data_IF_686016246295
#
_entry.id   IF_686016246295
#
_cell.length_a   1.000
_cell.length_b   1.000
_cell.length_c   1.000
_cell.angle_alpha   90.00
_cell.angle_beta   90.00
_cell.angle_gamma   90.00
#
_symmetry.space_group_name_H-M   'P 1'
#
loop_
_entity.id
_entity.type
_entity.pdbx_description
1 polymer ?
#
# COMPACT_ATOMS: atom_id res chain seq x y z
N UNK A 1 31.87 -2.14 29.21
CA UNK A 1 30.77 -0.49 28.60
C UNK A 1 31.12 -0.46 26.94
N UNK A 2 30.65 -1.87 26.23
CA UNK A 2 30.92 -2.12 25.02
C UNK A 2 29.43 -0.61 24.17
N UNK A 3 29.97 -0.11 23.26
CA UNK A 3 29.45 1.11 22.10
C UNK A 3 28.98 -0.24 21.15
N UNK A 4 27.80 -0.17 21.08
CA UNK A 4 26.83 -0.87 20.19
C UNK A 4 26.50 0.67 19.08
N UNK A 5 27.43 -0.43 17.81
CA UNK A 5 27.43 0.34 16.73
C UNK A 5 26.32 0.25 16.04
N UNK A 6 25.36 1.54 15.88
CA UNK A 6 23.99 1.51 14.83
C UNK A 6 24.32 1.26 13.81
N UNK A 7 24.39 -0.54 12.75
CA UNK A 7 24.84 -0.33 11.57
C UNK A 7 23.89 0.69 10.61
N UNK A 8 24.69 1.48 9.67
CA UNK A 8 24.13 2.22 8.73
C UNK A 8 23.56 1.37 7.72
N UNK A 9 22.62 0.96 7.27
CA UNK A 9 21.83 0.30 6.80
C UNK A 9 21.57 1.41 5.21
N UNK A 10 21.58 1.28 4.21
CA UNK A 10 20.63 2.58 3.13
C UNK A 10 19.67 2.76 2.75
N UNK A 11 19.01 3.78 3.99
CA UNK A 11 17.85 3.93 3.63
C UNK A 11 17.13 4.04 2.18
N UNK A 12 16.14 4.16 1.40
CA UNK A 12 16.12 3.92 0.11
C UNK A 12 15.00 5.48 0.93
N UNK A 13 15.36 6.45 0.60
CA UNK A 13 15.00 7.86 0.80
C UNK A 13 14.36 7.73 -0.49
N UNK A 14 13.07 7.44 -0.76
CA UNK A 14 12.14 8.39 -1.73
C UNK A 14 12.20 9.36 -1.79
N UNK A 15 12.86 10.06 -2.31
CA UNK A 15 13.15 11.22 -2.12
C UNK A 15 11.36 11.75 -3.14
N UNK A 16 10.77 12.42 -1.91
CA UNK A 16 9.59 13.08 -2.60
C UNK A 16 10.18 14.68 -2.40
N UNK A 17 11.03 14.71 -4.18
CA UNK A 17 11.14 16.22 -4.24
C UNK A 17 10.30 17.17 -4.42
N UNK A 18 10.19 18.08 -3.28
CA UNK A 18 8.88 19.33 -3.49
C UNK A 18 9.54 20.46 -4.54
N UNK A 19 8.82 19.64 -5.74
CA UNK A 19 8.65 20.60 -6.74
C UNK A 19 7.70 21.84 -6.30
N UNK A 20 8.32 22.89 -6.28
CA UNK A 20 7.37 23.74 -5.63
C UNK A 20 6.23 24.43 -6.34
N UNK A 21 5.53 24.28 -6.55
CA UNK A 21 4.89 24.99 -7.70
C UNK A 21 4.05 26.22 -6.85
N UNK A 22 4.38 27.23 -7.83
CA UNK A 22 4.49 29.01 -7.47
C UNK A 22 2.98 28.93 -7.76
N UNK A 23 1.99 29.37 -6.91
CA UNK A 23 0.49 30.02 -7.16
C UNK A 23 0.31 30.58 -8.63
N UNK A 24 -0.42 30.42 -9.43
CA UNK A 24 -1.05 30.98 -10.54
C UNK A 24 -2.33 31.89 -9.94
N UNK A 25 -2.36 32.99 -10.17
CA UNK A 25 -3.41 34.22 -9.82
C UNK A 25 -4.55 33.78 -10.33
N UNK A 26 -6.03 33.98 -9.33
CA UNK A 26 -7.50 33.70 -9.67
C UNK A 26 -7.62 34.01 -11.23
N UNK A 27 -8.59 33.70 -11.80
CA UNK A 27 -10.14 34.07 -11.49
C UNK A 27 -11.18 32.56 -11.87
N UNK A 28 -12.64 33.30 -11.51
CA UNK A 28 -13.70 32.39 -12.07
C UNK A 28 -14.80 31.83 -11.31
N UNK A 29 -15.50 31.73 -10.80
CA UNK A 29 -17.03 31.82 -10.72
C UNK A 29 -17.56 30.52 -11.66
N UNK A 30 -17.53 29.42 -11.31
CA UNK A 30 -18.74 28.67 -11.90
C UNK A 30 -19.25 28.07 -10.96
N UNK A 31 -20.44 27.71 -11.03
CA UNK A 31 -21.04 26.79 -10.05
C UNK A 31 -21.54 25.46 -11.77
N UNK A 32 -21.33 24.33 -10.80
CA UNK A 32 -22.45 23.44 -11.09
C UNK A 32 -22.62 22.34 -10.05
N UNK A 33 -23.60 22.14 -9.26
CA UNK A 33 -23.70 21.57 -8.00
C UNK A 33 -24.25 19.69 -8.50
N UNK A 34 -23.23 18.85 -7.85
CA UNK A 34 -23.59 17.57 -7.66
C UNK A 34 -23.88 17.33 -6.38
N UNK A 35 -24.59 17.49 -6.17
CA UNK A 35 -25.47 16.78 -4.54
C UNK A 35 -24.50 15.58 -4.26
N UNK A 36 -23.50 15.82 -3.07
CA UNK A 36 -23.70 15.18 -1.86
C UNK A 36 -24.00 16.17 -0.55
N UNK A 37 -25.43 15.76 -0.09
CA UNK A 37 -26.14 16.22 0.77
C UNK A 37 -25.65 15.89 2.03
N UNK A 38 -24.23 15.98 2.81
CA UNK A 38 -24.11 15.70 3.91
C UNK A 38 -24.39 17.28 4.81
N UNK A 39 -24.94 17.01 5.88
CA UNK A 39 -25.00 18.05 6.32
C UNK A 39 -23.61 18.23 7.95
N UNK A 40 -22.72 18.20 6.87
CA UNK A 40 -21.46 18.02 7.72
C UNK A 40 -20.30 19.11 7.37
N UNK A 41 -20.25 20.00 6.54
CA UNK A 41 -19.86 20.92 6.25
C UNK A 41 -19.02 21.69 7.34
N UNK A 42 -18.88 21.97 8.58
CA UNK A 42 -18.37 22.52 9.33
C UNK A 42 -17.80 21.30 10.19
N UNK A 43 -18.20 20.10 10.46
CA UNK A 43 -17.57 18.99 10.99
C UNK A 43 -16.09 18.05 10.35
N UNK A 44 -16.36 18.76 9.05
CA UNK A 44 -15.36 18.00 7.83
C UNK A 44 -14.38 18.57 8.30
N UNK A 45 -14.56 20.01 8.27
CA UNK A 45 -13.54 21.43 8.18
C UNK A 45 -12.78 21.16 9.09
N UNK A 46 -13.59 21.31 10.38
CA UNK A 46 -12.86 21.23 11.66
C UNK A 46 -12.25 19.93 11.72
N UNK A 47 -12.25 18.78 10.93
CA UNK A 47 -11.32 17.96 11.13
C UNK A 47 -10.34 17.53 10.36
N UNK A 48 -10.40 18.23 9.33
CA UNK A 48 -9.48 18.51 8.08
C UNK A 48 -8.35 19.58 9.09
N UNK A 49 -8.82 20.64 9.73
CA UNK A 49 -7.86 21.16 10.18
C UNK A 49 -7.29 21.13 11.29
N UNK A 50 -7.88 20.45 12.39
CA UNK A 50 -7.57 19.45 12.93
C UNK A 50 -6.29 18.68 12.43
N UNK A 51 -6.25 17.53 11.64
CA UNK A 51 -5.22 16.89 10.78
C UNK A 51 -4.23 17.72 10.31
N UNK A 52 -4.19 19.07 9.79
CA UNK A 52 -3.20 19.81 9.14
C UNK A 52 -2.29 20.32 10.24
N UNK A 53 -2.82 20.97 11.49
CA UNK A 53 -2.32 20.80 12.49
C UNK A 53 -1.50 20.04 13.22
N UNK A 54 -2.23 18.63 13.67
CA UNK A 54 -0.96 17.71 13.86
C UNK A 54 -0.02 16.95 12.86
N UNK A 55 -0.14 17.33 11.45
CA UNK A 55 0.88 17.35 10.49
C UNK A 55 1.50 18.16 10.62
N UNK A 56 1.42 19.50 10.68
CA UNK A 56 2.49 20.34 10.65
C UNK A 56 3.29 20.43 11.60
N UNK A 57 2.68 20.74 13.20
CA UNK A 57 3.81 20.22 14.51
C UNK A 57 4.51 18.67 14.29
N UNK A 58 3.78 17.70 14.07
CA UNK A 58 4.76 16.57 13.50
C UNK A 58 5.89 16.72 12.84
N UNK A 59 5.96 17.52 11.43
CA UNK A 59 6.85 17.83 10.67
C UNK A 59 7.56 18.93 11.30
N UNK A 60 7.09 19.45 11.89
CA UNK A 60 8.29 20.69 12.64
C UNK A 60 8.94 19.76 13.89
N UNK A 61 8.62 18.75 14.32
CA UNK A 61 9.48 17.96 15.21
C UNK A 61 10.39 16.97 14.74
N UNK A 62 10.28 16.74 13.65
CA UNK A 62 11.10 15.87 13.00
C UNK A 62 11.93 17.11 11.80
N UNK A 63 11.91 18.40 11.52
CA UNK A 63 12.46 19.17 10.83
C UNK A 63 13.98 19.19 10.89
N UNK A 64 14.51 18.97 11.83
CA UNK A 64 15.90 18.53 12.60
C UNK A 64 16.45 17.26 12.09
N UNK A 65 15.72 16.42 11.52
CA UNK A 65 16.27 14.98 11.57
C UNK A 65 15.73 14.20 12.44
N UNK A 66 15.43 13.11 12.50
CA UNK A 66 15.42 12.04 13.79
C UNK A 66 16.00 12.06 14.42
N UNK A 67 17.51 12.31 14.59
CA UNK A 67 18.67 11.77 15.27
C UNK A 67 18.44 13.46 16.40
N UNK A 68 17.98 14.76 16.57
CA UNK A 68 17.61 15.48 16.81
C UNK A 68 15.80 15.71 17.77
N UNK A 69 15.32 14.82 17.03
CA UNK A 69 13.39 14.68 17.68
C UNK A 69 13.59 14.40 19.03
N UNK A 70 13.59 14.66 19.73
CA UNK A 70 13.38 14.25 21.50
C UNK A 70 12.09 13.22 21.75
N UNK A 71 11.16 13.45 21.08
CA UNK A 71 9.86 12.41 21.50
C UNK A 71 9.64 12.14 20.28
N UNK A 72 10.14 11.42 19.31
CA UNK A 72 9.43 10.28 18.28
C UNK A 72 8.66 9.87 18.23
N UNK A 73 8.34 9.40 19.32
CA UNK A 73 7.11 8.73 19.88
C UNK A 73 5.68 9.49 19.25
N UNK A 74 5.87 11.15 20.19
CA UNK A 74 4.49 12.16 20.12
C UNK A 74 4.63 12.51 18.34
N UNK A 75 5.94 12.46 17.97
CA UNK A 75 5.59 12.77 16.09
C UNK A 75 4.83 11.63 15.17
N UNK A 76 5.47 10.97 16.02
CA UNK A 76 4.99 9.27 15.17
C UNK A 76 3.10 9.57 15.46
N UNK A 77 2.34 9.77 16.70
CA UNK A 77 1.24 9.56 16.85
C UNK A 77 0.58 10.60 16.10
N UNK A 78 1.06 11.76 16.31
CA UNK A 78 0.42 13.04 15.57
C UNK A 78 0.14 12.69 13.99
N UNK A 79 1.52 11.97 13.07
CA UNK A 79 1.30 11.65 12.07
C UNK A 79 0.13 10.42 11.84
N UNK A 80 -0.05 9.46 12.28
CA UNK A 80 -0.90 8.22 12.63
C UNK A 80 -2.39 9.02 12.73
N UNK A 81 -2.23 9.76 13.50
CA UNK A 81 -3.41 10.38 13.91
C UNK A 81 -4.22 11.58 12.76
N UNK A 82 -3.46 12.25 12.17
CA UNK A 82 -3.35 13.18 10.83
C UNK A 82 -3.91 12.25 9.82
N UNK A 83 -3.22 11.76 9.42
CA UNK A 83 -3.45 10.18 8.53
C UNK A 83 -4.42 9.48 8.76
N UNK A 84 -5.64 9.40 9.98
CA UNK A 84 -6.79 8.55 10.05
C UNK A 84 -7.45 9.86 9.68
N UNK A 85 -7.21 11.06 10.36
CA UNK A 85 -8.26 12.11 10.39
C UNK A 85 -8.48 12.90 8.56
N UNK A 86 -7.24 12.56 7.88
CA UNK A 86 -7.11 12.80 6.13
C UNK A 86 -8.14 11.35 5.24
N UNK A 87 -8.04 10.30 5.92
CA UNK A 87 -8.64 9.29 5.86
C UNK A 87 -10.19 9.33 5.89
N UNK A 88 -10.49 9.68 6.69
CA UNK A 88 -11.89 10.06 7.37
C UNK A 88 -12.59 10.93 6.62
N UNK A 89 -11.84 11.96 5.91
CA UNK A 89 -12.35 12.92 5.02
C UNK A 89 -12.09 12.59 4.08
N UNK A 90 -11.88 12.00 3.57
CA UNK A 90 -11.73 11.27 1.72
C UNK A 90 -10.57 12.36 0.91
N UNK A 91 -9.25 12.65 1.63
CA UNK A 91 -8.12 13.14 1.53
C UNK A 91 -6.76 12.09 1.42
N UNK A 92 -7.35 11.31 0.69
CA UNK A 92 -5.97 10.21 0.40
C UNK A 92 -4.51 10.09 0.48
N UNK A 93 -4.36 11.52 -0.47
CA UNK A 93 -2.90 12.05 -0.63
C UNK A 93 -2.19 12.40 0.61
N UNK A 94 -2.95 13.15 1.24
CA UNK A 94 -2.62 13.64 2.51
C UNK A 94 -2.75 12.70 4.00
N UNK A 95 -3.12 11.36 3.95
CA UNK A 95 -3.76 10.52 4.53
C UNK A 95 -2.21 9.34 3.96
N UNK A 96 -2.26 9.18 2.95
CA UNK A 96 -0.82 8.14 2.52
C UNK A 96 0.44 8.82 2.90
N UNK A 97 0.90 10.18 2.69
CA UNK A 97 1.88 10.91 2.98
C UNK A 97 2.02 10.97 4.52
N UNK A 98 1.20 11.32 5.09
CA UNK A 98 0.86 11.14 6.50
C UNK A 98 1.68 9.72 7.24
N UNK A 99 0.77 8.53 6.77
CA UNK A 99 1.11 7.27 7.32
C UNK A 99 2.77 6.92 6.84
N UNK A 100 2.89 7.22 5.89
CA UNK A 100 4.26 7.12 5.45
C UNK A 100 4.97 7.84 6.23
N UNK A 101 5.40 8.96 6.04
CA UNK A 101 5.76 9.52 7.28
C UNK A 101 6.24 8.66 8.73
N UNK A 102 4.74 8.25 9.35
CA UNK A 102 4.74 7.32 10.45
C UNK A 102 5.81 6.42 10.49
N UNK A 103 5.79 5.75 8.78
CA UNK A 103 6.65 4.20 8.43
C UNK A 103 8.44 4.50 8.94
N UNK A 104 8.30 6.09 8.14
CA UNK A 104 9.77 6.24 8.14
C UNK A 104 10.45 6.04 9.83
N UNK A 105 9.76 6.71 10.65
CA UNK A 105 9.90 6.98 12.01
C UNK A 105 10.10 5.34 12.80
N UNK A 106 8.63 4.93 12.05
CA UNK A 106 8.63 3.54 13.20
C UNK A 106 10.16 2.31 12.68
N UNK A 107 10.07 2.38 11.35
CA UNK A 107 11.06 1.93 10.64
C UNK A 107 12.66 2.58 11.31
N UNK A 108 12.87 3.59 11.27
CA UNK A 108 14.27 4.21 12.40
C UNK A 108 14.38 3.49 13.35
N UNK A 109 13.10 3.19 14.27
CA UNK A 109 13.73 2.63 15.58
C UNK A 109 12.84 1.22 15.70
N UNK A 110 13.39 0.44 14.50
CA UNK A 110 13.17 -0.87 14.30
C UNK A 110 11.93 -1.34 15.05
N UNK A 111 11.00 -0.64 14.98
CA UNK A 111 9.35 -1.31 15.13
C UNK A 111 8.63 -1.86 14.06
N UNK A 112 9.26 -3.19 13.77
CA UNK A 112 8.47 -4.01 12.68
C UNK A 112 6.78 -3.99 12.81
N UNK A 113 6.28 -4.17 14.18
CA UNK A 113 4.48 -4.84 14.12
C UNK A 113 4.01 -2.73 13.80
N UNK A 114 4.65 -1.91 14.31
CA UNK A 114 4.11 -0.52 13.63
C UNK A 114 4.36 0.14 12.86
N UNK A 115 5.11 -0.71 11.93
CA UNK A 115 5.73 -0.25 10.40
C UNK A 115 5.05 -0.97 9.60
N UNK A 116 4.92 -2.41 9.54
CA UNK A 116 3.66 -2.99 8.68
C UNK A 116 2.35 -2.31 9.31
N UNK A 117 2.00 -1.96 10.33
CA UNK A 117 0.39 -0.75 10.44
C UNK A 117 0.69 0.25 9.65
N UNK A 118 1.14 1.16 9.42
CA UNK A 118 1.39 2.15 9.21
C UNK A 118 1.46 2.08 7.62
N UNK A 119 2.05 0.90 6.77
CA UNK A 119 2.07 0.42 5.84
C UNK A 119 0.61 0.08 5.34
N UNK A 120 0.21 -0.44 6.25
CA UNK A 120 -1.00 -0.94 5.67
C UNK A 120 -2.07 -0.11 5.52
N UNK A 121 -2.29 1.07 6.30
CA UNK A 121 -3.05 2.42 6.07
C UNK A 121 -2.20 3.35 5.24
N UNK A 122 -1.21 3.27 4.45
CA UNK A 122 -0.73 3.79 3.62
C UNK A 122 -1.17 3.42 2.44
N UNK A 123 -1.04 1.83 1.73
CA UNK A 123 -1.32 1.23 1.36
C UNK A 123 -3.24 1.64 0.68
N UNK A 124 -3.66 1.38 1.55
CA UNK A 124 -5.29 1.92 1.72
C UNK A 124 -5.54 2.99 1.01
N UNK A 125 -4.98 4.01 1.47
CA UNK A 125 -4.68 5.27 0.36
C UNK A 125 -3.81 5.73 -1.05
N UNK A 126 -3.15 4.98 -1.10
CA UNK A 126 -2.03 4.64 -1.90
C UNK A 126 -2.56 4.40 -3.24
N UNK A 127 -3.50 3.14 -2.95
CA UNK A 127 -4.37 2.51 -4.32
C UNK A 127 -4.98 3.31 -5.29
N UNK A 128 -5.49 4.73 -4.57
CA UNK A 128 -6.09 5.79 -4.99
C UNK A 128 -5.87 6.99 -5.88
N UNK A 129 -4.52 6.74 -5.22
CA UNK A 129 -3.43 8.27 -6.06
C UNK A 129 -2.68 7.95 -6.67
N UNK A 130 -1.76 6.88 -6.40
CA UNK A 130 -0.32 6.68 -6.70
C UNK A 130 -0.73 4.88 -6.98
N UNK A 131 -0.76 4.28 -7.58
CA UNK A 131 -0.96 2.98 -7.43
C UNK A 131 0.17 2.36 -7.44
N UNK A 132 1.56 2.80 -8.62
CA UNK A 132 2.71 2.06 -8.73
C UNK A 132 3.53 2.53 -7.37
N UNK A 133 3.46 3.45 -6.44
CA UNK A 133 3.91 3.68 -5.56
C UNK A 133 3.27 2.48 -4.41
N UNK A 134 1.93 2.36 -4.38
CA UNK A 134 1.34 1.26 -3.68
C UNK A 134 2.18 -0.32 -3.73
N UNK A 135 2.15 -0.32 -5.43
CA UNK A 135 2.56 -1.80 -5.93
C UNK A 135 4.17 -2.09 -4.52
N UNK A 136 5.13 -0.69 -4.62
CA UNK A 136 6.38 -0.89 -4.48
C UNK A 136 5.88 -0.74 -2.40
N UNK A 137 5.13 -0.66 -1.84
CA UNK A 137 5.12 -0.90 -0.43
C UNK A 137 3.92 -1.74 -0.09
N UNK A 138 3.57 -2.76 -1.41
CA UNK A 138 3.19 -3.63 -1.08
C UNK A 138 4.24 -4.90 -1.34
N UNK A 139 4.78 -4.95 -1.96
CA UNK A 139 5.66 -5.83 -2.04
C UNK A 139 6.83 -5.77 -0.88
N UNK A 140 6.59 -4.51 -0.29
CA UNK A 140 7.63 -4.13 0.93
C UNK A 140 6.71 -4.77 2.08
N UNK A 141 5.61 -4.36 2.36
CA UNK A 141 4.61 -4.71 3.37
C UNK A 141 5.25 -6.45 3.57
N UNK A 142 4.59 -7.20 1.96
CA UNK A 142 4.50 -8.65 2.14
C UNK A 142 5.73 -9.14 2.59
N UNK A 143 7.27 -8.57 2.30
CA UNK A 143 8.44 -8.97 3.00
C UNK A 143 8.49 -9.17 4.49
N UNK A 144 8.09 -7.96 5.44
CA UNK A 144 8.13 -7.77 6.54
C UNK A 144 6.74 -8.79 7.33
N UNK A 145 5.72 -8.67 6.72
CA UNK A 145 4.91 -9.87 7.02
C UNK A 145 5.60 -11.51 6.94
N UNK A 146 6.34 -11.76 5.37
CA UNK A 146 6.62 -13.06 5.58
C UNK A 146 8.19 -13.40 6.46
N UNK A 147 8.94 -12.30 7.10
CA UNK A 147 9.56 -12.32 8.28
C UNK A 147 9.02 -12.31 9.00
N UNK A 148 7.86 -12.20 10.07
CA UNK A 148 6.94 -12.43 10.76
C UNK A 148 6.09 -12.95 10.66
N UNK A 149 6.35 -14.38 9.53
CA UNK A 149 5.90 -15.62 10.32
C UNK A 149 4.33 -15.27 9.13
N UNK A 150 3.66 -14.27 9.10
CA UNK A 150 2.39 -13.77 8.67
C UNK A 150 2.55 -14.57 7.03
N UNK A 151 2.64 -15.22 6.58
CA UNK A 151 2.51 -15.77 5.09
C UNK A 151 1.84 -15.83 4.32
N UNK A 152 0.77 -15.60 5.01
CA UNK A 152 -1.18 -15.58 4.66
C UNK A 152 -1.25 -14.39 4.08
N UNK A 153 -0.90 -13.20 5.00
CA UNK A 153 -1.47 -11.93 4.52
C UNK A 153 0.00 -11.58 3.33
N UNK A 154 1.23 -12.04 3.52
CA UNK A 154 2.13 -11.43 2.58
C UNK A 154 1.69 -11.89 1.51
N UNK A 155 1.23 -13.10 1.33
CA UNK A 155 0.46 -13.89 -0.25
C UNK A 155 -0.80 -12.43 -0.13
N UNK A 156 -1.24 -12.09 0.23
CA UNK A 156 -2.28 -11.00 -0.07
C UNK A 156 -1.72 -9.95 -0.15
N UNK A 157 -1.05 -9.35 0.02
CA UNK A 157 -0.03 -8.24 -0.22
C UNK A 157 0.26 -8.85 -1.95
N UNK A 158 0.73 -9.65 -2.17
CA UNK A 158 1.37 -9.84 -3.52
C UNK A 158 0.02 -9.98 -4.52
N UNK A 159 -1.17 -10.64 -4.07
CA UNK A 159 -2.07 -10.74 -5.12
C UNK A 159 -2.74 -9.23 -5.33
N UNK A 160 -3.00 -8.54 -4.19
CA UNK A 160 -3.23 -6.88 -4.15
C UNK A 160 -2.36 -5.81 -5.04
N UNK A 161 -1.11 -6.20 -5.26
CA UNK A 161 -0.14 -6.04 -6.14
C UNK A 161 -0.32 -6.04 -7.60
N UNK A 162 -0.46 -7.50 -8.03
CA UNK A 162 -0.92 -7.68 -9.37
C UNK A 162 -2.29 -7.35 -9.54
N UNK A 163 -3.57 -7.42 -8.59
CA UNK A 163 -4.37 -6.38 -9.06
C UNK A 163 -4.39 -4.98 -9.52
N UNK A 164 -3.34 -4.57 -8.83
CA UNK A 164 -3.15 -2.95 -9.53
C UNK A 164 -2.34 -2.93 -10.99
N UNK A 165 -1.67 -4.04 -10.72
CA UNK A 165 -0.57 -3.90 -12.12
C UNK A 165 -1.58 -4.32 -13.05
N UNK A 166 -2.41 -5.19 -13.04
CA UNK A 166 -3.29 -5.71 -14.26
C UNK A 166 -4.52 -4.35 -14.23
N UNK A 167 -4.70 -3.48 -13.81
CA UNK A 167 -6.19 -2.88 -13.70
C UNK A 167 -5.77 -1.49 -13.91
N UNK A 168 -5.11 -0.83 -12.65
CA UNK A 168 -4.52 0.57 -13.21
C UNK A 168 -3.55 0.68 -13.97
N UNK A 169 -2.63 -0.28 -13.95
CA UNK A 169 -1.15 -0.06 -14.56
C UNK A 169 -1.40 -0.28 -15.89
N UNK A 170 -2.05 -1.36 -16.09
CA UNK A 170 -1.68 -2.05 -17.55
C UNK A 170 -0.42 -3.31 -17.54
N UNK A 171 -0.51 -3.31 -16.65
CA UNK A 171 1.28 -4.36 -16.91
C UNK A 171 0.78 -5.73 -16.92
N UNK A 172 0.05 -6.67 -17.79
CA UNK A 172 -0.39 -7.70 -17.41
C UNK A 172 1.11 -8.69 -17.04
N UNK A 173 2.62 -9.04 -17.63
CA UNK A 173 3.56 -9.40 -17.15
C UNK A 173 4.16 -9.47 -15.69
N UNK A 174 4.00 -7.93 -15.29
CA UNK A 174 4.43 -8.04 -13.91
C UNK A 174 3.32 -8.33 -13.29
N UNK A 175 2.28 -8.58 -13.47
CA UNK A 175 0.88 -8.78 -12.58
C UNK A 175 1.19 -9.90 -12.26
N UNK A 176 1.41 -11.04 -13.56
CA UNK A 176 1.49 -12.44 -13.63
C UNK A 176 3.00 -12.98 -12.73
N UNK A 177 3.62 -11.97 -12.81
CA UNK A 177 4.53 -12.76 -12.23
C UNK A 177 4.41 -11.89 -9.91
N UNK A 178 3.59 -11.10 -9.97
CA UNK A 178 3.29 -10.91 -8.46
C UNK A 178 2.02 -12.09 -8.11
N UNK A 179 1.35 -12.21 -9.03
CA UNK A 179 0.14 -14.00 -9.05
C UNK A 179 1.06 -15.27 -8.38
N UNK A 180 2.25 -15.18 -9.25
CA UNK A 180 2.86 -16.34 -9.11
C UNK A 180 3.42 -16.66 -7.89
N UNK A 181 3.92 -15.08 -7.22
CA UNK A 181 4.79 -14.95 -6.00
C UNK A 181 3.35 -15.22 -4.82
N UNK A 182 2.62 -15.03 -5.13
CA UNK A 182 1.20 -15.11 -4.02
C UNK A 182 0.95 -16.80 -4.20
N UNK A 183 0.48 -17.38 -5.22
CA UNK A 183 0.52 -18.78 -5.09
C UNK A 183 1.55 -19.70 -4.54
N UNK A 184 2.77 -19.00 -4.52
CA UNK A 184 3.95 -19.68 -3.70
C UNK A 184 3.80 -20.01 -2.38
N UNK A 185 2.82 -18.66 -1.53
CA UNK A 185 2.66 -18.00 -0.69
C UNK A 185 1.74 -18.86 0.10
N UNK A 186 0.84 -19.08 -0.76
CA UNK A 186 -0.53 -19.76 -0.49
C UNK A 186 -0.22 -21.24 -0.12
N UNK A 187 0.33 -21.29 -1.34
CA UNK A 187 0.81 -23.18 -1.50
C UNK A 187 -0.55 -23.71 -2.04
N UNK A 188 -0.34 -25.11 -2.08
CA UNK A 188 -1.73 -25.90 -2.75
C UNK A 188 -2.15 -26.81 -1.72
N UNK A 189 -2.87 -26.58 -0.56
CA UNK A 189 -3.04 -27.37 0.46
C UNK A 189 -3.66 -26.54 1.43
N UNK A 190 -4.76 -27.26 1.79
CA UNK A 190 -5.90 -27.25 3.12
C UNK A 190 -6.63 -26.28 2.21
N UNK A 191 -6.60 -24.42 3.34
CA UNK A 191 -7.81 -23.59 3.14
C UNK A 191 -7.41 -22.84 2.02
N UNK A 192 -6.35 -22.49 1.65
CA UNK A 192 -5.47 -21.55 1.05
C UNK A 192 -5.37 -22.10 -0.79
N UNK A 193 -5.86 -23.06 -1.19
CA UNK A 193 -5.72 -23.92 -1.77
C UNK A 193 -6.95 -22.82 -2.66
N UNK A 194 -7.95 -22.57 -2.61
CA UNK A 194 -9.06 -21.75 -3.41
C UNK A 194 -8.16 -20.34 -3.71
N UNK A 195 -7.66 -19.41 -2.79
CA UNK A 195 -6.50 -18.27 -2.97
C UNK A 195 -5.56 -18.68 -4.55
N UNK A 196 -4.74 -19.80 -4.35
CA UNK A 196 -3.53 -19.96 -5.18
C UNK A 196 -4.95 -20.47 -6.64
N UNK A 197 -6.07 -20.98 -6.46
CA UNK A 197 -6.55 -21.55 -7.84
C UNK A 197 -7.29 -20.38 -8.34
N UNK A 198 -7.46 -18.60 -7.61
CA UNK A 198 -8.12 -17.40 -8.35
C UNK A 198 -6.60 -16.96 -8.81
N UNK A 199 -5.89 -16.48 -8.30
CA UNK A 199 -4.37 -16.40 -8.65
C UNK A 199 -4.03 -17.26 -9.84
N UNK A 200 -4.10 -18.30 -10.40
CA UNK A 200 -4.06 -19.11 -11.45
C UNK A 200 -4.78 -18.75 -12.57
N UNK A 201 -6.05 -18.67 -12.16
CA UNK A 201 -7.03 -18.28 -12.99
C UNK A 201 -6.95 -16.64 -13.84
N UNK A 202 -6.49 -16.02 -13.04
CA UNK A 202 -5.81 -14.50 -13.19
C UNK A 202 -4.84 -14.65 -14.19
N UNK A 203 -3.71 -15.47 -13.91
CA UNK A 203 -2.56 -15.80 -14.80
C UNK A 203 -3.39 -16.35 -16.40
N UNK A 204 -4.09 -17.54 -16.23
CA UNK A 204 -4.66 -17.91 -17.09
C UNK A 204 -5.18 -16.81 -18.35
N UNK A 205 -5.95 -15.99 -17.55
CA UNK A 205 -7.19 -14.78 -18.54
C UNK A 205 -5.96 -13.80 -18.49
N UNK A 206 -5.09 -13.58 -18.19
CA UNK A 206 -3.84 -12.63 -18.55
C UNK A 206 -3.29 -12.69 -19.78
N UNK A 207 -2.99 -14.30 -19.94
CA UNK A 207 -1.40 -14.80 -20.43
C UNK A 207 -2.63 -14.69 -22.58
N UNK A 208 -4.08 -15.34 -22.17
CA UNK A 208 -5.17 -15.20 -23.26
C UNK A 208 -5.07 -13.71 -23.59
N UNK A 209 -5.01 -12.80 -22.91
CA UNK A 209 -5.43 -11.23 -23.19
C UNK A 209 -4.26 -11.10 -23.84
N UNK A 210 -3.22 -11.65 -23.41
CA UNK A 210 -1.60 -11.02 -24.25
C UNK A 210 -1.61 -11.49 -25.25
N UNK A 211 -2.18 -12.66 -26.02
CA UNK A 211 -2.25 -13.22 -26.91
C UNK A 211 -1.54 -14.57 -27.22
N UNK A 212 -1.06 -14.87 -26.18
CA UNK A 212 0.26 -15.95 -26.08
C UNK A 212 -0.53 -17.24 -25.85
N UNK A 213 -1.24 -17.93 -26.75
CA UNK A 213 -1.86 -18.90 -26.89
C UNK A 213 -1.29 -20.20 -26.25
N UNK A 214 0.25 -20.15 -26.79
CA UNK A 214 1.02 -21.26 -26.61
C UNK A 214 0.98 -21.37 -25.17
N UNK A 215 1.45 -20.29 -24.11
CA UNK A 215 2.21 -20.42 -23.10
C UNK A 215 0.41 -20.51 -22.01
N UNK A 216 -0.48 -20.04 -22.66
CA UNK A 216 -2.15 -20.42 -22.01
C UNK A 216 -2.27 -21.74 -22.03
N UNK A 217 -2.02 -22.25 -23.45
CA UNK A 217 -2.09 -23.79 -23.53
C UNK A 217 -1.77 -24.61 -22.24
N UNK A 218 -0.66 -24.13 -22.15
CA UNK A 218 0.05 -25.06 -21.08
C UNK A 218 -0.23 -24.78 -19.23
N UNK A 219 -0.94 -23.69 -19.08
CA UNK A 219 -1.03 -22.99 -17.90
C UNK A 219 -2.41 -23.64 -18.07
N UNK A 220 -3.75 -23.99 -19.16
CA UNK A 220 -5.08 -24.76 -18.36
C UNK A 220 -4.56 -25.92 -18.34
N UNK A 221 -3.53 -26.72 -18.69
CA UNK A 221 -3.44 -27.74 -18.35
C UNK A 221 -2.86 -28.17 -16.57
N UNK A 222 -1.87 -26.91 -16.15
CA UNK A 222 -1.71 -27.20 -14.65
C UNK A 222 -2.66 -26.28 -14.00
N UNK A 223 -3.40 -25.36 -14.54
CA UNK A 223 -5.07 -25.06 -13.29
C UNK A 223 -5.57 -26.48 -13.34
N UNK A 224 -6.00 -27.51 -13.81
CA UNK A 224 -6.01 -28.73 -13.75
C UNK A 224 -5.49 -29.26 -12.28
N UNK A 225 -4.39 -28.84 -11.61
CA UNK A 225 -3.94 -29.42 -10.78
C UNK A 225 -4.86 -28.69 -8.98
N UNK A 226 -5.44 -27.42 -9.48
CA UNK A 226 -5.77 -27.32 -8.84
C UNK A 226 -7.50 -27.02 -8.74
N UNK A 227 -8.33 -27.92 -9.63
CA UNK A 227 -9.46 -28.48 -9.79
C UNK A 227 -10.08 -28.89 -8.19
N UNK A 228 -11.04 -28.26 -7.48
CA UNK A 228 -11.72 -29.58 -6.51
C UNK A 228 -11.87 -31.02 -6.92
N UNK A 229 -11.54 -31.59 -5.86
CA UNK A 229 -11.15 -33.35 -6.05
C UNK A 229 -12.79 -33.33 -5.89
N UNK A 230 -13.46 -33.92 -6.85
CA UNK A 230 -15.16 -34.47 -7.13
C UNK A 230 -15.50 -33.75 -8.08
N UNK A 231 -14.50 -33.41 -9.33
CA UNK A 231 -15.73 -33.54 -10.60
C UNK A 231 -16.66 -34.99 -10.76
N UNK A 232 -17.73 -35.03 -11.46
CA UNK A 232 -17.99 -35.78 -11.41
C UNK A 232 -17.48 -36.63 -12.75
N UNK A 233 -16.66 -37.49 -13.06
CA UNK A 233 -16.24 -38.61 -13.87
C UNK A 233 -17.55 -38.01 -14.82
N UNK A 234 -17.19 -37.75 -16.02
CA UNK A 234 -18.32 -37.81 -17.49
C UNK A 234 -18.03 -39.40 -17.60
#
# INVERSE_FOLDING_TARGET
METEKVANTPILVVSIEHECIEPPATPVNTTNDVNCTFTENGRGHACVQEARQLLAKAEADVSQGLSKCLDWMAARDNFNEAGALFSAAGLPEEAARAFLHACIITQAFDNKEETKTALGFAVENLQLVEPLLAVSVLKRLSDLLKEGGFVYQAARCNHNAAILLEGQLGDPKQAIEMYRNAISLYGNKGFSRSFSRSCMERISSLTVEMEDYTEASKLFIEETQYAPLGRPSI
#
